data_IF_997087595655
#
_entry.id   IF_997087595655
#
_cell.length_a   1.000
_cell.length_b   1.000
_cell.length_c   1.000
_cell.angle_alpha   90.00
_cell.angle_beta   90.00
_cell.angle_gamma   90.00
#
_symmetry.space_group_name_H-M   'P 1'
#
loop_
_entity.id
_entity.type
_entity.pdbx_description
1 polymer ?
#
# COMPACT_ATOMS: atom_id res chain seq x y z
N UNK A 1 7.57 -0.49 -5.27
CA UNK A 1 8.05 -1.08 -4.64
C UNK A 1 6.80 -2.39 -4.35
N UNK A 2 5.31 -2.36 -4.55
CA UNK A 2 4.19 -3.07 -4.16
C UNK A 2 3.95 -4.09 -5.56
N UNK A 3 4.10 -3.52 -6.69
CA UNK A 3 4.27 -4.24 -8.35
C UNK A 3 5.21 -4.37 -9.24
N UNK A 4 5.60 -4.96 -9.52
CA UNK A 4 6.73 -5.34 -10.34
C UNK A 4 5.73 -4.96 -12.12
N UNK A 5 5.62 -3.83 -12.58
CA UNK A 5 4.98 -3.55 -13.54
C UNK A 5 5.16 -3.72 -14.62
N UNK A 6 4.61 -4.95 -16.38
CA UNK A 6 5.40 -4.26 -17.06
C UNK A 6 4.90 -2.99 -17.69
N UNK A 7 5.44 -2.83 -18.74
CA UNK A 7 5.64 -1.62 -19.96
C UNK A 7 3.91 -1.20 -19.90
N UNK A 8 3.27 -0.13 -19.56
CA UNK A 8 1.79 0.41 -19.90
C UNK A 8 1.07 -0.46 -18.72
N UNK A 9 1.42 -1.39 -18.04
CA UNK A 9 0.94 -2.07 -16.69
C UNK A 9 0.15 -1.37 -16.03
N UNK A 10 -0.98 -1.21 -15.12
CA UNK A 10 -1.53 -0.40 -14.32
C UNK A 10 -1.90 -1.59 -13.24
N UNK A 11 -1.68 -0.62 -12.16
CA UNK A 11 -2.11 -0.63 -10.68
C UNK A 11 -3.12 -0.48 -9.58
N UNK A 12 -4.03 -1.75 -9.56
CA UNK A 12 -5.38 -1.41 -9.22
C UNK A 12 -5.19 -2.09 -7.59
N UNK A 13 -5.33 -1.21 -7.00
CA UNK A 13 -5.21 -1.87 -5.59
C UNK A 13 -6.19 -1.95 -4.62
N UNK A 14 -6.51 -2.67 -3.63
CA UNK A 14 -7.23 -2.66 -2.71
C UNK A 14 -6.23 -3.51 -1.63
N UNK A 15 -7.05 -2.61 -0.03
CA UNK A 15 -7.02 -3.32 1.38
C UNK A 15 -7.82 -3.96 2.18
N UNK A 16 -7.86 -5.22 2.47
CA UNK A 16 -8.38 -5.92 3.51
C UNK A 16 -8.42 -5.53 4.83
N UNK A 17 -8.85 -4.86 5.60
CA UNK A 17 -9.14 -4.21 6.83
C UNK A 17 -8.91 -5.34 7.87
N UNK A 18 -7.57 -5.91 8.33
CA UNK A 18 -7.92 -7.31 8.82
C UNK A 18 -8.25 -7.26 10.60
N UNK A 19 -8.24 -5.87 11.04
CA UNK A 19 -8.58 -5.49 12.01
C UNK A 19 -10.16 -5.95 12.67
N UNK A 20 -10.76 -6.33 11.28
CA UNK A 20 -12.40 -6.85 11.56
C UNK A 20 -12.37 -8.10 11.70
N UNK A 21 -11.34 -9.11 11.28
CA UNK A 21 -11.59 -10.56 11.51
C UNK A 21 -11.22 -11.04 12.76
N UNK A 22 -10.11 -10.29 13.71
CA UNK A 22 -10.47 -10.66 15.33
C UNK A 22 -11.26 -10.92 16.07
N UNK A 23 -11.48 -11.59 16.47
CA UNK A 23 -12.52 -11.89 17.21
C UNK A 23 -11.88 -11.54 18.69
N UNK A 24 -12.40 -10.59 19.74
CA UNK A 24 -11.65 -10.08 20.59
C UNK A 24 -11.42 -10.80 22.00
N UNK A 25 -13.33 -11.44 21.76
CA UNK A 25 -13.75 -12.55 23.20
C UNK A 25 -12.51 -13.72 23.40
N UNK A 26 -12.35 -14.41 22.33
CA UNK A 26 -11.47 -15.95 22.03
C UNK A 26 -9.71 -15.77 21.20
N UNK A 27 -9.59 -14.18 21.21
CA UNK A 27 -8.15 -13.58 20.77
C UNK A 27 -7.72 -15.03 19.09
N UNK A 28 -9.04 -15.16 18.34
CA UNK A 28 -8.88 -15.72 17.10
C UNK A 28 -9.05 -14.97 16.06
N UNK A 29 -8.89 -14.87 14.69
CA UNK A 29 -9.18 -15.06 13.56
C UNK A 29 -10.40 -15.41 12.92
N UNK A 30 -11.59 -15.31 12.65
CA UNK A 30 -12.83 -15.26 11.75
C UNK A 30 -11.85 -15.70 10.28
N UNK A 31 -11.65 -16.65 10.21
CA UNK A 31 -11.25 -16.96 8.60
C UNK A 31 -12.27 -16.98 7.54
N UNK A 32 -13.75 -17.53 8.13
CA UNK A 32 -14.89 -17.43 6.74
C UNK A 32 -15.06 -16.07 6.66
N UNK A 33 -15.26 -15.71 7.32
CA UNK A 33 -15.73 -14.15 7.29
C UNK A 33 -14.39 -13.34 6.04
N UNK A 34 -13.44 -13.50 6.62
CA UNK A 34 -11.81 -13.60 5.63
C UNK A 34 -11.88 -13.88 4.43
N UNK A 35 -12.14 -15.00 4.28
CA UNK A 35 -12.36 -15.76 2.61
C UNK A 35 -13.29 -14.99 1.77
N UNK A 36 -14.60 -14.60 2.64
CA UNK A 36 -15.65 -14.22 2.16
C UNK A 36 -15.46 -12.64 1.47
N UNK A 37 -14.68 -11.61 2.62
CA UNK A 37 -14.39 -10.68 1.79
C UNK A 37 -13.17 -10.53 1.28
N UNK A 38 -12.02 -11.95 0.70
CA UNK A 38 -10.93 -11.81 -0.07
C UNK A 38 -11.82 -12.18 -1.64
N UNK A 39 -13.12 -13.52 -1.27
CA UNK A 39 -13.62 -13.21 -2.91
C UNK A 39 -14.15 -12.12 -3.13
N UNK A 40 -14.72 -11.70 -2.44
CA UNK A 40 -15.56 -10.27 -3.07
C UNK A 40 -14.34 -9.00 -3.27
N UNK A 41 -13.59 -8.54 -2.44
CA UNK A 41 -12.13 -8.12 -3.00
C UNK A 41 -11.63 -8.27 -4.53
N UNK A 42 -11.24 -9.42 -4.49
CA UNK A 42 -11.07 -10.18 -6.19
C UNK A 42 -12.19 -9.93 -6.97
N UNK A 43 -13.41 -9.70 -7.03
CA UNK A 43 -13.83 -9.93 -7.85
C UNK A 43 -14.34 -8.50 -7.79
N UNK A 44 -14.61 -7.58 -6.67
CA UNK A 44 -14.42 -6.08 -7.13
C UNK A 44 -13.38 -5.74 -8.06
N UNK A 45 -12.77 -6.32 -7.87
CA UNK A 45 -11.36 -5.34 -8.46
C UNK A 45 -11.01 -5.76 -10.19
N UNK A 46 -11.28 -7.20 -9.90
CA UNK A 46 -11.60 -7.75 -11.52
C UNK A 46 -12.76 -6.57 -12.28
N UNK A 47 -13.94 -6.21 -11.95
CA UNK A 47 -14.69 -5.64 -12.10
C UNK A 47 -14.53 -3.91 -12.82
N UNK A 48 -13.37 -3.41 -11.67
CA UNK A 48 -12.94 -2.69 -11.52
C UNK A 48 -11.79 -1.77 -12.86
N UNK A 49 -11.42 -3.03 -13.62
CA UNK A 49 -10.75 -3.39 -14.27
C UNK A 49 -11.59 -2.94 -15.94
N UNK A 50 -12.78 -3.63 -16.13
CA UNK A 50 -13.85 -3.16 -16.65
C UNK A 50 -14.25 -1.74 -17.04
N UNK A 51 -14.28 -1.41 -15.78
CA UNK A 51 -15.42 -0.01 -15.35
C UNK A 51 -14.35 1.22 -15.65
N UNK A 52 -12.59 0.68 -15.92
CA UNK A 52 -12.00 2.10 -16.24
C UNK A 52 -11.87 2.94 -17.40
N UNK A 53 -12.26 4.02 -17.50
CA UNK A 53 -11.63 4.56 -19.20
C UNK A 53 -10.58 4.78 -19.09
N UNK A 54 -9.73 4.07 -20.06
CA UNK A 54 -8.07 3.85 -20.31
C UNK A 54 -8.05 5.20 -21.32
N UNK A 55 -6.94 6.02 -20.91
CA UNK A 55 -6.54 7.10 -21.79
C UNK A 55 -6.14 6.86 -22.90
N UNK A 56 -4.59 6.06 -22.49
CA UNK A 56 -3.75 5.48 -23.35
C UNK A 56 -4.66 4.20 -23.66
N UNK A 57 -4.24 3.60 -25.35
CA UNK A 57 -4.56 2.73 -26.27
C UNK A 57 -4.06 1.24 -25.60
N UNK A 58 -2.37 1.84 -25.25
CA UNK A 58 -1.66 0.35 -24.40
C UNK A 58 -1.74 0.55 -23.40
N UNK A 59 -2.53 1.28 -22.57
CA UNK A 59 -2.57 1.07 -21.30
C UNK A 59 -4.06 0.29 -21.09
N UNK A 60 -5.02 0.25 -22.10
CA UNK A 60 -6.44 -0.41 -22.45
C UNK A 60 -5.96 -1.93 -22.76
N UNK A 61 -5.29 -1.79 -23.75
CA UNK A 61 -4.72 -3.29 -24.40
C UNK A 61 -3.68 -4.20 -23.22
N UNK A 62 -3.09 -3.68 -22.34
CA UNK A 62 -1.88 -4.04 -21.52
C UNK A 62 -3.09 -4.64 -20.19
N UNK A 63 -4.24 -3.81 -19.33
CA UNK A 63 -4.65 -3.76 -18.65
C UNK A 63 -5.95 -4.98 -18.80
N UNK A 64 -6.41 -5.00 -19.51
CA UNK A 64 -7.53 -5.99 -20.08
C UNK A 64 -6.81 -7.47 -20.99
N UNK A 65 -5.31 -7.25 -21.35
CA UNK A 65 -5.03 -8.53 -21.24
C UNK A 65 -4.53 -9.14 -20.22
N UNK A 66 -3.78 -8.43 -19.24
CA UNK A 66 -2.98 -9.69 -18.00
C UNK A 66 -4.34 -9.30 -16.78
N UNK A 67 -5.21 -8.51 -17.19
CA UNK A 67 -6.15 -8.25 -15.68
C UNK A 67 -5.40 -8.53 -14.38
N UNK A 68 -4.56 -7.65 -14.40
CA UNK A 68 -3.51 -7.50 -13.15
C UNK A 68 -4.35 -6.70 -11.86
N UNK A 69 -4.65 -7.30 -10.59
CA UNK A 69 -5.30 -6.85 -9.48
C UNK A 69 -4.05 -6.87 -8.56
N UNK A 70 -4.39 -5.80 -7.34
CA UNK A 70 -3.32 -6.01 -6.31
C UNK A 70 -4.10 -6.31 -5.00
N UNK A 71 -4.83 -7.14 -4.19
CA UNK A 71 -5.37 -7.26 -3.67
C UNK A 71 -4.71 -7.41 -2.37
N UNK A 72 -4.30 -6.39 -1.31
CA UNK A 72 -3.78 -6.35 -0.17
C UNK A 72 -4.24 -6.14 1.30
N UNK A 73 -3.78 -6.24 2.52
CA UNK A 73 -3.92 -5.73 3.45
C UNK A 73 -3.72 -4.38 4.04
N UNK A 74 -4.57 -3.64 5.48
CA UNK A 74 -3.84 -2.79 6.46
C UNK A 74 -4.63 -3.46 7.92
N UNK A 75 -4.16 -3.05 8.96
CA UNK A 75 -4.57 -3.55 10.54
C UNK A 75 -3.92 -5.10 10.96
N UNK A 76 -2.71 -4.94 10.13
CA UNK A 76 -2.08 -6.33 10.50
C UNK A 76 -1.81 -6.54 12.30
N UNK A 77 -1.25 -5.51 12.23
CA UNK A 77 -0.62 -5.20 13.99
C UNK A 77 -1.85 -4.82 15.07
N UNK A 78 -2.99 -4.48 14.22
CA UNK A 78 -4.77 -4.54 15.22
C UNK A 78 -4.71 -6.00 15.16
N UNK A 79 -4.71 -6.59 14.46
CA UNK A 79 -4.85 -8.14 14.44
C UNK A 79 -4.60 -8.94 15.39
N UNK A 80 -3.09 -8.59 15.52
CA UNK A 80 -2.07 -9.01 16.75
C UNK A 80 -2.33 -8.78 17.72
N UNK A 81 -2.37 -7.81 18.16
CA UNK A 81 -3.05 -7.16 19.36
C UNK A 81 -3.95 -7.77 19.90
N UNK A 82 -5.36 -7.69 18.87
CA UNK A 82 -6.21 -8.68 19.19
C UNK A 82 -6.34 -9.82 19.48
N UNK A 83 -5.59 -10.11 18.82
CA UNK A 83 -4.95 -12.16 19.00
C UNK A 83 -4.49 -12.22 20.37
N UNK A 84 -3.87 -11.39 21.02
CA UNK A 84 -2.78 -11.35 21.57
C UNK A 84 -1.73 -12.03 21.48
N UNK A 85 -0.89 -11.95 20.24
CA UNK A 85 0.24 -11.95 19.52
C UNK A 85 1.20 -10.99 19.16
N UNK A 86 2.49 -11.08 19.83
CA UNK A 86 3.36 -9.58 19.96
C UNK A 86 3.60 -10.15 18.25
N UNK A 87 3.82 -8.69 17.40
CA UNK A 87 4.47 -9.09 16.38
C UNK A 87 5.73 -9.34 16.24
N UNK A 88 6.25 -10.08 15.12
CA UNK A 88 7.30 -10.74 14.89
C UNK A 88 8.34 -11.66 16.00
N UNK A 89 7.19 -11.81 16.83
CA UNK A 89 7.21 -12.97 17.57
C UNK A 89 7.11 -14.61 16.56
N UNK A 90 7.51 -15.73 17.49
CA UNK A 90 7.25 -17.24 16.72
C UNK A 90 6.13 -17.45 16.40
N UNK A 91 4.87 -16.68 17.73
CA UNK A 91 3.61 -16.97 17.49
C UNK A 91 2.57 -16.01 16.59
N UNK A 92 3.29 -15.41 16.85
CA UNK A 92 2.74 -14.17 15.68
C UNK A 92 2.92 -14.51 14.28
N UNK A 93 4.25 -14.39 14.40
CA UNK A 93 5.02 -15.21 12.74
C UNK A 93 4.21 -16.58 12.29
N UNK A 94 3.71 -17.42 13.11
CA UNK A 94 2.88 -18.69 13.12
C UNK A 94 1.46 -18.13 12.12
N UNK A 95 0.77 -17.46 13.01
CA UNK A 95 -0.52 -16.35 13.10
C UNK A 95 -0.83 -15.43 11.36
N UNK A 96 0.01 -15.11 11.05
CA UNK A 96 0.75 -14.40 10.16
C UNK A 96 0.77 -15.26 9.00
N UNK A 97 1.18 -16.25 8.77
CA UNK A 97 1.65 -17.39 8.00
C UNK A 97 0.64 -17.86 7.40
N UNK A 98 -0.52 -18.03 8.62
CA UNK A 98 -2.07 -18.77 8.67
C UNK A 98 -2.71 -17.77 7.60
N UNK A 99 -2.85 -16.58 7.79
CA UNK A 99 -3.39 -15.53 7.69
C UNK A 99 -3.60 -15.37 5.87
N UNK A 100 -2.27 -15.09 6.14
CA UNK A 100 -1.56 -14.87 4.56
C UNK A 100 -1.83 -16.10 3.57
N UNK A 101 -1.36 -17.09 3.75
CA UNK A 101 -2.38 -18.74 3.14
C UNK A 101 -3.62 -18.41 3.09
N UNK A 102 -4.35 -18.20 4.02
CA UNK A 102 -5.65 -18.35 3.88
C UNK A 102 -5.89 -17.19 2.46
N UNK A 103 -5.40 -16.18 2.95
CA UNK A 103 -5.90 -15.01 2.06
C UNK A 103 -5.26 -15.71 0.48
N UNK A 104 -4.48 -16.01 0.36
CA UNK A 104 -3.77 -16.60 -1.06
C UNK A 104 -4.51 -17.68 -2.01
N UNK A 105 -4.82 -18.93 -0.70
CA UNK A 105 -5.64 -19.97 -1.58
C UNK A 105 -7.27 -19.35 -1.92
N UNK A 106 -7.31 -18.44 -1.30
CA UNK A 106 -9.13 -17.73 -1.59
C UNK A 106 -9.09 -17.19 -2.62
N UNK A 107 -8.08 -16.01 -2.78
CA UNK A 107 -7.54 -15.63 -4.27
C UNK A 107 -8.13 -15.56 -5.16
N UNK A 108 -6.61 -16.79 -5.44
CA UNK A 108 -6.34 -18.24 -6.52
C UNK A 108 -7.96 -18.63 -6.51
N UNK A 109 -8.35 -19.52 -5.66
CA UNK A 109 -9.96 -19.97 -5.73
C UNK A 109 -10.87 -19.13 -6.62
N UNK A 110 -11.17 -17.91 -6.36
CA UNK A 110 -11.96 -17.00 -6.47
C UNK A 110 -11.84 -16.61 -8.18
N UNK A 111 -10.39 -16.84 -8.32
CA UNK A 111 -9.86 -16.16 -9.80
C UNK A 111 -10.14 -17.37 -10.92
N UNK A 112 -9.73 -18.51 -10.01
CA UNK A 112 -10.58 -19.35 -11.34
C UNK A 112 -12.03 -19.64 -11.42
N UNK A 113 -12.76 -19.58 -10.12
CA UNK A 113 -14.05 -19.20 -10.50
C UNK A 113 -14.62 -18.29 -11.34
N UNK A 114 -14.00 -17.13 -11.20
CA UNK A 114 -14.29 -15.93 -12.08
C UNK A 114 -13.87 -16.39 -13.41
N UNK A 115 -12.93 -17.22 -13.67
CA UNK A 115 -12.07 -17.36 -15.32
C UNK A 115 -13.51 -18.45 -15.80
N UNK A 116 -13.88 -19.37 -14.97
CA UNK A 116 -15.57 -19.96 -15.34
C UNK A 116 -16.80 -19.17 -15.75
N UNK A 117 -16.79 -17.91 -15.24
CA UNK A 117 -17.76 -17.33 -15.61
C UNK A 117 -17.52 -16.29 -16.53
N UNK A 118 -16.25 -15.84 -16.64
CA UNK A 118 -16.03 -14.67 -17.78
C UNK A 118 -14.95 -14.83 -18.48
N UNK A 119 -14.11 -16.09 -18.82
CA UNK A 119 -13.24 -16.48 -19.25
C UNK A 119 -11.86 -16.12 -18.63
N UNK A 120 -10.79 -16.59 -19.20
CA UNK A 120 -9.56 -16.24 -18.37
C UNK A 120 -8.74 -14.91 -19.12
N UNK A 121 -8.09 -14.33 -18.04
CA UNK A 121 -7.26 -13.20 -19.17
C UNK A 121 -6.59 -13.83 -19.78
N UNK A 122 -6.99 -12.37 -21.08
CA UNK A 122 -6.60 -12.71 -22.44
C UNK A 122 -5.05 -13.00 -22.79
N UNK A 123 -4.43 -12.85 -22.06
CA UNK A 123 -2.39 -13.24 -22.30
C UNK A 123 -2.17 -14.57 -22.18
N UNK A 124 -3.45 -15.31 -21.14
CA UNK A 124 -3.35 -16.42 -21.25
C UNK A 124 -3.99 -17.61 -21.71
N UNK A 125 -4.61 -16.82 -23.19
CA UNK A 125 -5.40 -17.63 -23.98
C UNK A 125 -4.18 -17.84 -25.87
N UNK A 126 -3.87 -19.01 -25.90
CA UNK A 126 -3.42 -18.86 -27.22
C UNK A 126 -4.40 -18.78 -28.43
N UNK A 127 -3.30 -18.68 -29.73
CA UNK A 127 -4.23 -19.13 -30.93
C UNK A 127 -4.41 -19.95 -31.16
N UNK A 128 -4.14 -21.22 -30.55
CA UNK A 128 -5.07 -22.64 -30.58
C UNK A 128 -4.67 -23.12 -29.37
N UNK A 129 -5.50 -24.23 -28.93
CA UNK A 129 -5.82 -25.00 -27.62
C UNK A 129 -4.57 -25.72 -27.47
N UNK A 130 -3.79 -26.15 -28.02
CA UNK A 130 -2.06 -26.20 -27.98
C UNK A 130 -1.50 -25.85 -27.50
N UNK A 131 -1.63 -24.50 -28.14
CA UNK A 131 -0.94 -23.36 -27.27
C UNK A 131 -1.49 -22.73 -25.98
N UNK A 132 -2.70 -22.91 -25.60
CA UNK A 132 -3.68 -22.06 -24.31
C UNK A 132 -3.16 -23.11 -23.27
N UNK A 133 -3.23 -24.61 -23.73
CA UNK A 133 -3.00 -25.80 -22.70
C UNK A 133 -1.38 -25.37 -22.36
N UNK A 134 -0.50 -24.98 -23.31
CA UNK A 134 1.46 -24.72 -22.94
C UNK A 134 1.37 -23.56 -22.26
N UNK A 135 0.49 -22.56 -21.79
CA UNK A 135 0.36 -21.20 -21.31
C UNK A 135 -0.15 -21.25 -19.98
N UNK A 136 -1.11 -22.15 -19.95
CA UNK A 136 -1.61 -22.55 -18.89
C UNK A 136 -0.74 -23.31 -17.57
N UNK A 137 -0.29 -24.38 -18.91
CA UNK A 137 1.59 -25.20 -17.88
C UNK A 137 2.20 -24.48 -17.19
N UNK A 138 2.85 -23.38 -18.69
CA UNK A 138 4.13 -22.41 -17.69
C UNK A 138 3.40 -21.98 -16.45
N UNK A 139 2.25 -21.20 -17.20
CA UNK A 139 1.86 -19.98 -15.37
C UNK A 139 1.71 -21.30 -13.88
N UNK A 140 1.57 -22.54 -14.07
CA UNK A 140 1.30 -23.54 -12.91
C UNK A 140 2.19 -23.93 -12.79
N UNK A 141 3.72 -24.02 -13.85
CA UNK A 141 5.15 -24.34 -12.88
C UNK A 141 6.11 -23.04 -12.72
N UNK A 142 5.33 -21.68 -12.42
CA UNK A 142 5.94 -20.92 -12.19
C UNK A 142 6.60 -20.74 -10.47
N UNK A 143 7.12 -20.35 -9.87
CA UNK A 143 7.96 -20.65 -8.34
C UNK A 143 6.73 -20.18 -7.21
N UNK A 144 5.73 -19.00 -7.21
CA UNK A 144 4.88 -18.92 -6.81
C UNK A 144 3.66 -19.82 -6.92
N UNK A 145 2.70 -20.75 -7.62
CA UNK A 145 2.00 -21.67 -8.14
C UNK A 145 2.96 -23.14 -8.05
N UNK A 146 3.91 -23.20 -7.40
CA UNK A 146 4.65 -24.13 -6.90
C UNK A 146 3.82 -24.51 -5.72
N UNK A 147 3.80 -23.73 -4.38
CA UNK A 147 3.15 -23.75 -3.28
C UNK A 147 1.43 -23.81 -3.39
N UNK A 148 0.68 -23.34 -4.15
CA UNK A 148 -0.44 -23.20 -4.30
C UNK A 148 -1.29 -24.60 -4.44
N UNK A 149 -2.26 -25.23 -3.66
CA UNK A 149 -2.29 -26.61 -3.50
C UNK A 149 -2.94 -27.23 -4.99
N UNK A 150 -2.62 -28.32 -5.59
CA UNK A 150 -3.24 -28.95 -6.45
C UNK A 150 -4.06 -28.44 -6.47
N UNK A 151 -5.70 -28.93 -6.40
CA UNK A 151 -6.72 -28.24 -6.88
C UNK A 151 -6.97 -27.00 -7.68
N UNK A 152 -5.98 -25.72 -7.39
CA UNK A 152 -6.13 -25.07 -7.79
C UNK A 152 -5.28 -24.78 -9.23
N UNK A 153 -4.11 -25.32 -9.00
CA UNK A 153 -3.55 -25.71 -10.61
C UNK A 153 -4.21 -26.63 -11.21
N UNK A 154 -5.18 -27.64 -10.77
CA UNK A 154 -5.69 -27.99 -12.12
C UNK A 154 -7.14 -27.92 -12.26
N UNK A 155 -7.66 -26.48 -11.79
CA UNK A 155 -8.42 -25.60 -12.15
C UNK A 155 -7.91 -24.66 -13.66
N UNK A 156 -6.87 -24.04 -12.99
CA UNK A 156 -5.79 -23.11 -13.96
C UNK A 156 -5.91 -24.05 -15.21
N UNK A 157 -5.46 -25.46 -15.51
CA UNK A 157 -5.18 -26.14 -16.17
C UNK A 157 -6.40 -26.01 -17.19
N UNK A 158 -7.72 -26.77 -16.40
CA UNK A 158 -8.97 -27.53 -16.79
C UNK A 158 -9.61 -25.93 -17.37
N UNK A 159 -9.35 -24.53 -16.87
CA UNK A 159 -10.23 -23.63 -17.14
C UNK A 159 -9.77 -22.47 -17.27
N UNK A 160 -8.46 -22.11 -16.73
CA UNK A 160 -7.73 -20.66 -16.75
C UNK A 160 -7.78 -19.73 -15.52
N UNK A 161 -7.15 -19.18 -15.66
CA UNK A 161 -7.39 -17.85 -13.86
C UNK A 161 -7.85 -16.60 -14.82
N UNK A 162 -8.53 -15.93 -14.28
CA UNK A 162 -8.82 -14.50 -14.29
C UNK A 162 -8.34 -13.35 -14.26
N UNK A 163 -7.15 -13.80 -13.48
CA UNK A 163 -6.07 -12.63 -13.50
C UNK A 163 -5.15 -13.17 -13.54
N UNK A 164 -3.82 -12.41 -14.11
CA UNK A 164 -2.98 -13.11 -14.09
C UNK A 164 -1.80 -12.46 -13.01
N UNK A 165 -2.11 -11.23 -11.78
CA UNK A 165 -1.41 -11.65 -10.46
C UNK A 165 -2.87 -10.84 -9.85
N UNK A 166 -2.96 -11.18 -8.34
CA UNK A 166 -3.83 -11.24 -7.54
C UNK A 166 -3.14 -10.50 -6.26
N UNK A 167 -2.08 -10.58 -5.80
CA UNK A 167 -2.27 -9.94 -4.52
C UNK A 167 -0.54 -9.01 -4.50
N UNK A 168 -0.84 -8.11 -3.56
CA UNK A 168 0.08 -7.11 -3.46
C UNK A 168 0.22 -6.45 -1.94
N UNK A 169 1.10 -6.14 -1.32
CA UNK A 169 1.29 -5.28 -0.29
C UNK A 169 1.18 -3.60 -0.23
N UNK A 170 0.27 -2.80 -0.63
CA UNK A 170 0.95 -1.27 -1.26
C UNK A 170 0.78 -0.61 0.57
N UNK A 171 1.65 0.32 0.98
CA UNK A 171 1.73 1.25 2.23
C UNK A 171 0.35 1.67 2.98
N UNK A 172 -0.47 1.71 2.15
CA UNK A 172 -2.64 2.25 2.82
C UNK A 172 -2.32 3.19 3.59
N UNK A 173 -1.12 4.35 3.98
CA UNK A 173 -1.01 5.16 4.66
C UNK A 173 -2.10 6.25 5.08
N UNK A 174 -2.94 6.62 3.91
CA UNK A 174 -3.78 7.69 4.27
C UNK A 174 -5.02 7.07 4.54
N UNK A 175 -5.26 5.51 3.91
CA UNK A 175 -6.48 4.97 4.08
C UNK A 175 -6.70 4.37 5.21
N UNK A 176 -5.54 3.40 5.60
CA UNK A 176 -5.23 2.94 6.77
C UNK A 176 -5.56 4.43 8.42
N UNK A 177 -4.96 5.40 7.74
CA UNK A 177 -4.84 5.92 8.95
C UNK A 177 -6.47 6.55 9.07
N UNK A 178 -6.79 6.69 7.63
CA UNK A 178 -8.64 7.69 7.59
C UNK A 178 -9.93 5.96 8.39
N UNK A 179 -9.11 4.64 8.70
CA UNK A 179 -10.46 3.86 8.98
C UNK A 179 -9.68 3.75 10.52
N UNK A 180 -8.80 4.54 11.00
CA UNK A 180 -8.37 3.58 12.32
C UNK A 180 -7.48 2.51 12.61
N UNK A 181 -6.83 2.12 11.71
CA UNK A 181 -6.20 1.24 12.10
C UNK A 181 -4.45 1.25 11.39
N UNK A 182 -3.76 0.26 12.00
CA UNK A 182 -2.03 0.46 11.23
C UNK A 182 -1.88 0.22 9.60
N UNK A 183 -0.86 0.80 8.78
CA UNK A 183 -0.98 0.78 8.28
C UNK A 183 -0.28 0.32 7.09
N UNK A 184 -1.01 -1.22 6.28
CA UNK A 184 -0.20 -2.05 5.64
C UNK A 184 0.36 -3.38 6.51
N UNK A 185 1.30 -3.62 6.76
CA UNK A 185 1.98 -4.54 7.25
C UNK A 185 2.86 -3.73 8.40
N UNK A 186 3.12 -2.54 8.85
CA UNK A 186 3.65 -1.93 9.81
C UNK A 186 2.95 -2.06 10.96
N UNK A 187 3.72 -2.45 12.30
CA UNK A 187 3.55 -1.99 13.08
C UNK A 187 3.15 -0.65 13.70
N UNK A 188 2.56 -0.26 14.70
CA UNK A 188 2.41 1.09 14.77
C UNK A 188 3.87 1.67 15.27
N UNK A 189 3.82 2.87 14.13
CA UNK A 189 5.35 4.29 14.41
C UNK A 189 5.42 3.98 16.37
N UNK A 190 4.15 4.71 16.77
CA UNK A 190 3.76 5.15 18.48
C UNK A 190 1.99 4.92 18.54
N UNK A 191 2.12 4.41 19.97
CA UNK A 191 0.92 4.16 20.09
C UNK A 191 0.35 5.82 20.73
N UNK A 192 0.89 6.50 21.06
CA UNK A 192 1.05 7.87 21.39
C UNK A 192 1.80 8.86 20.17
N UNK A 193 1.44 9.57 19.58
CA UNK A 193 2.25 10.79 18.91
C UNK A 193 1.51 12.37 18.78
N UNK A 194 2.13 13.68 18.56
CA UNK A 194 1.89 14.66 18.56
C UNK A 194 1.46 14.93 17.00
N UNK A 195 0.59 15.72 17.45
CA UNK A 195 -0.01 15.97 15.81
C UNK A 195 -0.43 17.48 15.53
N UNK A 196 0.40 17.73 14.68
CA UNK A 196 0.15 19.24 14.58
C UNK A 196 -0.23 19.93 13.10
N UNK A 197 -1.29 20.91 13.25
CA UNK A 197 -2.53 21.12 11.75
C UNK A 197 -3.19 22.24 12.68
N UNK A 198 -3.94 22.56 11.46
CA UNK A 198 -5.18 23.66 11.71
C UNK A 198 -5.36 23.79 12.99
N UNK A 199 -6.14 22.93 13.78
CA UNK A 199 -6.79 21.91 14.74
C UNK A 199 -6.20 22.74 16.38
N UNK A 200 -4.90 23.11 15.80
CA UNK A 200 -3.54 23.09 17.06
C UNK A 200 -2.45 22.74 17.16
N UNK A 201 -1.48 22.88 18.21
CA UNK A 201 0.14 22.31 18.04
C UNK A 201 -0.13 21.66 18.94
N UNK A 202 0.91 20.59 18.71
CA UNK A 202 1.16 19.18 19.66
C UNK A 202 0.21 18.66 20.24
N UNK A 203 -1.07 18.51 19.58
CA UNK A 203 -2.13 17.72 20.11
C UNK A 203 -1.95 16.27 20.26
N UNK A 204 -1.89 15.66 21.43
CA UNK A 204 -1.94 14.03 21.64
C UNK A 204 -2.90 13.29 21.32
N UNK A 205 -2.55 12.20 20.54
CA UNK A 205 -3.23 11.48 19.70
C UNK A 205 -2.98 10.17 20.33
N UNK A 206 -3.85 9.45 21.11
CA UNK A 206 -3.42 7.89 21.22
C UNK A 206 -4.25 7.28 20.43
N UNK A 207 -3.17 5.90 19.76
CA UNK A 207 -3.98 5.20 18.33
C UNK A 207 -5.06 4.46 19.38
N UNK A 208 -6.33 4.20 19.10
CA UNK A 208 -7.97 3.80 19.10
C UNK A 208 -7.87 2.60 19.46
N UNK A 209 -6.92 1.57 19.13
CA UNK A 209 -6.91 0.29 20.27
C UNK A 209 -6.47 0.36 21.18
N UNK A 210 -5.57 1.35 21.31
CA UNK A 210 -4.60 1.50 22.62
C UNK A 210 -6.46 1.69 23.83
N UNK A 211 -6.68 2.68 23.35
CA UNK A 211 -8.19 3.06 24.36
C UNK A 211 -9.33 2.38 24.50
N UNK A 212 -9.68 1.44 23.31
CA UNK A 212 -10.11 0.31 23.47
C UNK A 212 -9.79 -0.79 24.49
N UNK A 213 -8.40 -0.98 24.41
CA UNK A 213 -7.90 -2.29 25.45
C UNK A 213 -8.16 -1.55 26.79
N UNK A 214 -7.43 -0.46 26.94
CA UNK A 214 -7.96 0.10 28.73
C UNK A 214 -9.30 -0.30 28.88
N UNK A 215 -10.46 -0.01 27.81
CA UNK A 215 -11.46 0.45 28.60
C UNK A 215 -11.95 -0.84 28.46
N UNK A 216 -11.33 -1.93 28.09
CA UNK A 216 -12.04 -3.24 28.36
C UNK A 216 -11.09 -3.99 29.41
N UNK A 217 -10.14 -3.20 29.83
CA UNK A 217 -9.07 -3.48 30.99
C UNK A 217 -8.43 -3.01 31.84
N UNK A 218 -9.57 -2.07 32.46
CA UNK A 218 -9.51 -1.03 33.31
C UNK A 218 -8.11 -1.29 35.23
N UNK A 219 -7.80 -2.44 34.51
CA UNK A 219 -7.38 -2.61 35.42
C UNK A 219 -5.40 -2.60 34.83
N UNK A 220 -5.05 -2.53 33.77
CA UNK A 220 -3.70 -2.06 33.42
C UNK A 220 -3.63 -0.65 33.60
N UNK A 221 -2.42 -0.56 33.76
CA UNK A 221 -1.93 0.79 33.40
C UNK A 221 -1.31 0.82 31.87
N UNK A 222 -1.98 2.28 31.54
CA UNK A 222 -1.26 3.01 30.31
C UNK A 222 0.25 2.81 30.07
N UNK A 223 1.20 2.93 30.95
CA UNK A 223 2.64 2.99 30.72
C UNK A 223 2.71 1.35 31.05
N UNK A 224 2.35 0.06 31.09
CA UNK A 224 2.38 -1.09 31.39
C UNK A 224 1.72 -1.69 30.26
N UNK A 225 1.26 -1.06 29.26
CA UNK A 225 0.83 -2.33 28.16
C UNK A 225 1.43 -4.09 27.65
N UNK A 226 0.56 -4.89 27.92
CA UNK A 226 0.98 -6.11 27.25
C UNK A 226 2.01 -5.98 26.09
N UNK A 227 2.85 -7.01 26.17
CA UNK A 227 4.13 -7.54 25.23
C UNK A 227 4.00 -7.60 24.02
N UNK A 228 2.93 -8.02 23.63
CA UNK A 228 1.90 -7.76 22.73
C UNK A 228 1.57 -6.15 21.51
N UNK A 229 1.62 -5.31 22.21
CA UNK A 229 2.31 -3.79 21.86
C UNK A 229 3.47 -3.51 22.37
N UNK A 230 3.54 -3.66 20.80
CA UNK A 230 5.00 -3.49 20.08
C UNK A 230 5.25 -1.99 19.05
N UNK A 231 5.58 -1.73 19.65
CA UNK A 231 5.81 -0.22 18.34
C UNK A 231 7.28 -0.55 17.02
N UNK A 232 7.00 -0.23 16.11
CA UNK A 232 7.82 -0.27 15.14
C UNK A 232 9.51 0.12 15.53
N UNK A 233 9.79 0.55 16.57
CA UNK A 233 10.97 1.06 16.57
C UNK A 233 11.83 0.43 18.03
N UNK A 234 10.71 -0.51 18.61
CA UNK A 234 11.10 -1.92 19.87
C UNK A 234 11.68 -3.12 19.36
N UNK A 235 10.88 -3.04 17.69
CA UNK A 235 10.87 -4.29 17.18
C UNK A 235 12.45 -4.00 16.24
N UNK A 236 12.90 -5.36 16.52
CA UNK A 236 14.55 -5.44 16.05
C UNK A 236 14.28 -5.60 14.47
N UNK A 237 15.40 -4.91 13.66
CA UNK A 237 15.39 -4.85 12.62
C UNK A 237 15.03 -6.34 11.60
N UNK A 238 15.81 -7.53 12.47
CA UNK A 238 15.59 -8.69 12.05
C UNK A 238 13.99 -9.17 11.39
N UNK A 239 13.39 -8.93 13.15
CA UNK A 239 11.98 -9.48 13.03
C UNK A 239 11.13 -8.59 12.21
N UNK A 240 11.19 -7.06 11.59
CA UNK A 240 10.48 -6.67 9.89
C UNK A 240 11.12 -7.37 9.02
N UNK A 241 12.23 -7.79 8.85
CA UNK A 241 12.51 -8.88 7.85
C UNK A 241 12.04 -10.23 7.88
N UNK A 242 11.72 -10.67 8.75
CA UNK A 242 11.35 -11.93 9.23
C UNK A 242 9.97 -11.86 8.25
N UNK A 243 9.16 -11.16 9.67
CA UNK A 243 7.38 -11.00 8.69
C UNK A 243 7.09 -10.46 7.34
N UNK A 244 8.30 -10.00 6.89
CA UNK A 244 8.00 -9.73 5.17
C UNK A 244 8.48 -10.30 4.71
N UNK A 245 9.35 -11.56 4.73
CA UNK A 245 9.87 -12.84 4.15
C UNK A 245 8.75 -13.73 4.07
N UNK A 246 7.67 -13.84 5.26
CA UNK A 246 7.32 -14.94 5.41
C UNK A 246 5.73 -14.29 4.81
N UNK A 247 5.47 -13.55 5.11
CA UNK A 247 4.42 -12.91 4.08
C UNK A 247 4.76 -13.09 2.45
N UNK A 248 5.73 -12.64 1.91
CA UNK A 248 5.95 -12.81 0.53
C UNK A 248 6.17 -14.16 0.14
N UNK A 249 5.97 -15.10 1.03
CA UNK A 249 5.76 -16.68 0.45
C UNK A 249 4.43 -16.65 -0.07
N UNK A 250 3.08 -15.89 0.03
CA UNK A 250 1.82 -15.76 -0.22
C UNK A 250 1.64 -14.48 -1.42
N UNK A 251 2.54 -13.52 -1.27
CA UNK A 251 2.30 -12.60 -2.07
C UNK A 251 3.18 -12.70 -3.72
N UNK A 252 2.44 -12.74 -4.75
CA UNK A 252 2.61 -12.95 -5.93
C UNK A 252 3.27 -11.74 -6.73
N UNK A 253 3.03 -10.88 -6.11
CA UNK A 253 3.33 -9.90 -6.49
C UNK A 253 4.75 -9.27 -5.50
N UNK A 254 4.84 -8.03 -5.00
CA UNK A 254 5.98 -7.47 -4.03
C UNK A 254 5.28 -6.92 -2.60
N UNK A 255 6.09 -6.43 -2.29
CA UNK A 255 5.35 -5.83 -0.55
C UNK A 255 6.26 -4.43 0.04
N UNK A 256 5.00 -3.64 -0.28
CA UNK A 256 5.77 -2.57 0.92
C UNK A 256 5.81 -2.47 2.54
N UNK A 257 6.78 -3.12 2.69
CA UNK A 257 7.67 -2.95 4.45
C UNK A 257 8.55 -1.78 4.49
N UNK A 258 8.79 -1.34 5.31
CA UNK A 258 10.06 -0.77 6.16
C UNK A 258 10.65 -1.83 7.67
N UNK A 259 11.52 -1.76 7.27
CA UNK A 259 12.21 -2.48 8.36
C UNK A 259 13.23 -1.30 9.01
N UNK A 260 12.34 -0.68 10.44
CA UNK A 260 12.88 0.14 11.17
C UNK A 260 14.06 -0.19 11.84
N UNK A 261 15.25 0.78 11.62
CA UNK A 261 16.39 0.44 12.49
C UNK A 261 16.65 1.94 13.16
N UNK A 262 17.84 1.65 14.79
CA UNK A 262 17.46 2.44 15.31
C UNK A 262 18.81 3.28 15.40
N UNK A 263 18.98 4.21 15.87
CA UNK A 263 19.66 5.80 15.44
C UNK A 263 21.69 5.11 15.37
N UNK A 264 22.26 5.19 14.53
CA UNK A 264 23.73 4.95 14.45
C UNK A 264 24.16 3.57 14.03
N UNK A 265 22.96 3.22 13.24
CA UNK A 265 22.72 1.56 12.57
C UNK A 265 23.81 1.73 11.29
N UNK A 266 24.64 0.74 11.61
CA UNK A 266 25.59 0.90 10.28
C UNK A 266 25.62 0.41 9.38
N UNK A 267 26.23 0.72 8.34
CA UNK A 267 26.24 0.31 6.51
C UNK A 267 25.93 -1.46 6.74
N UNK A 268 26.88 -1.79 7.66
CA UNK A 268 27.23 -3.36 7.26
C UNK A 268 26.20 -4.38 7.84
N UNK A 269 25.36 -3.50 9.19
CA UNK A 269 24.05 -3.82 9.60
C UNK A 269 22.64 -3.89 8.44
N UNK A 270 22.53 -2.44 8.23
CA UNK A 270 21.94 -1.94 6.65
C UNK A 270 22.42 -3.86 5.81
N UNK A 271 23.20 -4.00 5.00
CA UNK A 271 23.47 -4.99 4.61
C UNK A 271 23.24 -5.90 4.78
N UNK A 272 23.15 -6.78 6.09
CA UNK A 272 22.95 -8.18 6.80
C UNK A 272 21.59 -8.08 6.61
N UNK A 273 20.94 -6.67 7.27
CA UNK A 273 19.13 -6.75 6.61
C UNK A 273 18.97 -7.06 5.01
N UNK A 274 19.65 -6.37 4.37
CA UNK A 274 19.07 -7.20 2.72
C UNK A 274 19.60 -8.44 2.50
N UNK A 275 20.66 -8.76 3.16
CA UNK A 275 21.02 -10.23 2.80
C UNK A 275 20.03 -10.85 3.45
N UNK A 276 19.27 -10.59 4.32
CA UNK A 276 18.11 -11.12 5.04
C UNK A 276 16.83 -11.81 4.55
N UNK A 277 16.52 -10.36 3.92
CA UNK A 277 15.34 -10.12 2.92
C UNK A 277 15.48 -11.40 2.06
N UNK A 278 16.77 -10.84 0.93
CA UNK A 278 16.93 -12.14 -0.03
C UNK A 278 17.14 -13.50 -0.05
N UNK A 279 17.85 -13.54 1.40
CA UNK A 279 17.65 -15.24 1.76
C UNK A 279 16.35 -15.62 1.96
N UNK A 280 15.46 -14.70 2.74
CA UNK A 280 14.43 -14.64 3.08
C UNK A 280 13.57 -15.11 1.87
N UNK A 281 13.62 -14.87 0.47
CA UNK A 281 12.61 -14.53 -0.83
C UNK A 281 11.74 -13.35 -0.50
N UNK A 282 12.11 -12.18 -0.22
CA UNK A 282 11.54 -10.77 -0.37
C UNK A 282 12.12 -10.24 -1.84
N UNK A 283 11.35 -10.07 -2.33
CA UNK A 283 11.50 -9.60 -3.52
C UNK A 283 11.96 -7.74 -3.53
N UNK A 284 11.51 -7.30 -2.60
CA UNK A 284 12.16 -6.07 -2.53
C UNK A 284 12.40 -5.86 -0.73
N UNK A 285 12.85 -4.68 -0.62
CA UNK A 285 13.13 -3.84 1.23
C UNK A 285 13.52 -2.72 1.38
N UNK A 286 12.79 -1.78 2.56
CA UNK A 286 13.36 -0.69 2.47
C UNK A 286 13.63 -0.94 3.59
N UNK A 287 15.00 -0.42 4.38
CA UNK A 287 15.62 0.17 5.89
C UNK A 287 15.60 1.32 5.82
N UNK A 288 14.38 2.06 7.32
CA UNK A 288 14.97 3.86 7.48
C UNK A 288 15.73 3.27 8.67
N UNK A 289 16.79 4.19 8.62
CA UNK A 289 17.56 4.40 10.17
C UNK A 289 17.45 5.64 10.51
N UNK A 290 16.57 5.58 12.21
CA UNK A 290 16.30 6.70 12.66
C UNK A 290 17.82 7.69 12.90
N UNK A 291 17.53 8.45 12.55
CA UNK A 291 18.03 10.22 12.48
C UNK A 291 18.60 10.31 10.96
N UNK A 292 18.95 9.37 10.07
CA UNK A 292 19.04 9.32 8.51
C UNK A 292 18.75 10.34 7.72
N UNK A 293 17.53 11.17 8.25
CA UNK A 293 17.32 12.22 7.43
C UNK A 293 17.31 13.73 7.95
N UNK A 294 17.10 14.73 7.46
CA UNK A 294 17.35 15.87 7.84
C UNK A 294 16.15 16.64 8.24
N UNK A 295 14.53 15.85 8.06
CA UNK A 295 13.65 16.10 8.13
C UNK A 295 12.61 15.10 8.31
N UNK A 296 12.21 15.08 9.90
CA UNK A 296 11.31 13.06 10.00
C UNK A 296 9.88 14.01 10.12
N UNK A 297 9.38 12.85 9.20
CA UNK A 297 7.93 13.08 8.97
C UNK A 297 6.86 12.72 10.44
N UNK A 298 8.03 11.83 11.14
CA UNK A 298 6.81 11.64 12.45
C UNK A 298 7.75 12.01 13.64
N UNK A 299 7.78 12.20 14.42
CA UNK A 299 8.45 12.95 15.84
C UNK A 299 7.62 12.12 16.95
N UNK A 300 8.39 11.61 18.28
CA UNK A 300 8.03 11.01 19.20
C UNK A 300 7.56 12.02 20.29
N UNK A 301 9.11 13.24 20.41
CA UNK A 301 8.88 14.31 21.21
C UNK A 301 8.69 15.64 19.80
N UNK A 302 8.49 16.25 20.47
CA UNK A 302 8.19 18.06 19.89
C UNK A 302 9.39 18.63 20.45
N UNK A 303 10.75 18.56 19.53
CA UNK A 303 12.05 19.04 19.32
C UNK A 303 11.81 20.69 19.35
N UNK A 304 12.56 21.33 20.16
CA UNK A 304 12.63 23.06 20.02
C UNK A 304 13.10 23.21 18.81
N UNK A 305 14.04 22.48 18.23
CA UNK A 305 13.92 22.92 16.75
C UNK A 305 13.25 22.92 15.49
N UNK A 306 11.90 22.39 15.58
CA UNK A 306 10.75 22.20 15.20
C UNK A 306 10.14 22.91 14.77
N UNK A 307 9.70 23.77 16.27
CA UNK A 307 9.50 24.88 16.39
C UNK A 307 9.31 25.96 15.28
N UNK A 308 11.06 25.99 15.06
CA UNK A 308 11.31 27.30 14.08
C UNK A 308 10.95 27.23 12.78
N UNK A 309 10.79 25.71 12.79
CA UNK A 309 10.05 25.07 10.89
C UNK A 309 9.05 25.25 11.02
N UNK A 310 8.17 25.03 11.87
CA UNK A 310 6.70 25.07 11.72
C UNK A 310 5.79 26.64 11.66
N UNK A 311 7.28 27.65 12.29
CA UNK A 311 6.68 29.04 12.46
C UNK A 311 7.52 30.12 10.88
N UNK A 312 8.74 29.07 10.33
CA UNK A 312 8.53 29.69 8.52
C UNK A 312 7.13 29.05 7.54
N UNK A 313 6.54 27.78 8.54
CA UNK A 313 6.00 27.58 7.46
C UNK A 313 4.36 28.11 7.46
N UNK A 314 3.92 28.80 8.87
CA UNK A 314 2.85 29.73 9.32
C UNK A 314 3.29 30.75 8.63
N UNK A 315 4.54 31.62 8.40
CA UNK A 315 4.77 32.41 8.17
C UNK A 315 4.31 32.74 6.25
N UNK A 316 4.56 31.51 5.49
CA UNK A 316 4.19 31.02 4.36
C UNK A 316 2.53 31.07 4.11
N UNK A 317 1.94 30.42 5.03
CA UNK A 317 1.01 30.08 5.02
C UNK A 317 -0.46 31.63 5.21
N UNK A 318 0.19 32.34 6.57
CA UNK A 318 -0.21 33.47 6.55
C UNK A 318 0.12 34.55 5.05
N UNK A 319 0.92 34.85 4.78
CA UNK A 319 1.73 35.32 3.71
C UNK A 319 0.62 34.95 2.14
N UNK A 320 -0.24 33.69 2.30
CA UNK A 320 -0.99 32.95 1.26
C UNK A 320 -2.31 33.59 1.51
N UNK A 321 -2.79 33.54 3.08
CA UNK A 321 -4.15 33.83 3.19
C UNK A 321 -4.30 35.46 3.51
N UNK A 322 -3.28 35.91 3.38
CA UNK A 322 -3.48 37.85 3.20
C UNK A 322 -3.63 38.28 2.05
N UNK A 323 -3.83 37.49 0.93
CA UNK A 323 -4.14 37.75 -1.03
C UNK A 323 -5.58 37.46 -0.39
N UNK A 324 -6.53 38.28 -1.08
CA UNK A 324 -7.61 38.37 -1.26
C UNK A 324 -8.35 37.39 -2.18
N UNK A 325 -8.91 36.20 -1.90
CA UNK A 325 -9.32 35.15 -2.72
C UNK A 325 -10.54 36.13 -3.46
N UNK A 326 -10.19 36.29 -4.83
CA UNK A 326 -11.15 36.79 -5.78
C UNK A 326 -12.05 35.55 -6.09
N UNK A 327 -13.07 35.14 -5.33
CA UNK A 327 -14.08 34.26 -5.26
C UNK A 327 -14.86 34.41 -7.10
N UNK A 328 -14.12 34.06 -7.92
CA UNK A 328 -14.82 34.32 -9.21
C UNK A 328 -15.85 32.91 -9.35
N UNK A 329 -17.42 33.93 -9.33
CA UNK A 329 -18.78 33.21 -9.29
C UNK A 329 -18.97 33.24 -11.21
N UNK A 330 -17.74 32.12 -11.73
CA UNK A 330 -18.62 31.32 -12.82
C UNK A 330 -18.54 29.43 -12.44
N UNK A 331 -19.68 29.51 -12.51
CA UNK A 331 -20.27 27.49 -12.59
C UNK A 331 -20.77 27.98 -13.88
N UNK A 332 -20.23 28.35 -15.12
CA UNK A 332 -20.23 28.10 -16.26
C UNK A 332 -19.02 28.13 -17.16
N UNK A 333 -18.64 27.12 -17.42
CA UNK A 333 -17.88 26.06 -18.46
C UNK A 333 -17.15 25.36 -17.82
N UNK A 334 -17.73 24.54 -17.73
CA UNK A 334 -16.92 22.68 -17.83
C UNK A 334 -17.46 22.04 -19.09
N UNK A 335 -16.67 22.81 -20.08
CA UNK A 335 -16.91 22.20 -21.20
C UNK A 335 -15.15 22.54 -21.95
N UNK A 336 -13.73 23.24 -21.27
CA UNK A 336 -12.21 22.66 -21.90
C UNK A 336 -11.69 22.08 -20.50
N UNK A 337 -10.86 21.11 -21.32
CA UNK A 337 -9.73 20.53 -20.12
C UNK A 337 -8.48 21.34 -20.12
N UNK A 338 -8.49 22.83 -20.12
CA UNK A 338 -6.96 23.73 -20.41
C UNK A 338 -7.02 24.03 -19.16
N UNK A 339 -5.86 23.63 -18.65
CA UNK A 339 -5.74 24.63 -17.20
C UNK A 339 -5.46 25.72 -17.69
N UNK A 340 -6.25 27.17 -16.95
CA UNK A 340 -5.97 28.49 -17.77
C UNK A 340 -4.33 28.98 -17.69
N UNK A 341 -3.84 29.24 -18.48
CA UNK A 341 -2.65 29.86 -18.61
C UNK A 341 -1.67 28.41 -18.81
N UNK A 342 -1.80 27.18 -19.15
CA UNK A 342 -0.85 26.59 -19.83
C UNK A 342 -0.72 26.82 -20.99
N UNK A 343 -1.14 27.50 -22.00
CA UNK A 343 -0.73 27.59 -23.37
C UNK A 343 0.51 28.51 -23.33
N UNK A 344 1.41 28.05 -24.56
CA UNK A 344 2.67 28.97 -25.24
C UNK A 344 2.67 29.95 -25.02
N UNK A 345 3.26 30.52 -24.43
CA UNK A 345 3.45 32.21 -24.59
C UNK A 345 2.93 32.96 -23.09
N UNK A 346 2.12 32.34 -22.57
CA UNK A 346 1.68 32.56 -20.98
C UNK A 346 2.85 32.57 -19.86
N UNK A 347 2.16 33.26 -18.88
CA UNK A 347 2.99 33.30 -17.70
C UNK A 347 2.92 32.05 -16.99
N UNK A 348 3.44 31.15 -16.72
CA UNK A 348 3.35 30.12 -16.02
C UNK A 348 2.35 30.63 -14.71
N UNK A 349 1.69 29.47 -14.68
CA UNK A 349 0.42 29.58 -13.48
C UNK A 349 0.89 29.43 -12.17
N UNK A 350 1.88 28.11 -12.32
CA UNK A 350 2.92 27.54 -11.09
C UNK A 350 3.61 29.09 -10.46
N UNK A 351 4.93 29.32 -11.22
CA UNK A 351 5.83 30.26 -10.36
C UNK A 351 5.37 31.46 -10.50
N UNK A 352 4.54 31.80 -11.37
CA UNK A 352 4.24 33.06 -11.93
C UNK A 352 5.55 33.85 -12.72
N UNK A 353 6.52 33.83 -12.72
CA UNK A 353 7.68 34.44 -13.02
C UNK A 353 8.53 33.90 -14.69
N UNK A 354 8.17 32.53 -15.05
CA UNK A 354 8.74 32.07 -16.25
C UNK A 354 7.61 32.19 -17.51
N UNK A 355 7.91 32.11 -18.73
CA UNK A 355 6.71 31.56 -19.65
C UNK A 355 6.83 30.54 -20.27
N UNK A 356 5.63 30.18 -20.08
CA UNK A 356 5.43 28.66 -21.53
C UNK A 356 5.67 28.88 -22.36
N UNK A 357 6.32 27.27 -22.75
CA UNK A 357 7.55 27.14 -24.29
C UNK A 357 7.13 25.78 -24.30
N UNK A 358 7.04 25.25 -25.77
CA UNK A 358 6.85 23.99 -26.06
C UNK A 358 8.17 23.09 -25.77
N UNK A 359 8.48 22.64 -25.36
CA UNK A 359 9.94 21.47 -24.88
C UNK A 359 9.50 20.33 -24.87
N UNK A 360 9.94 19.18 -25.54
CA UNK A 360 9.98 17.98 -26.02
C UNK A 360 8.11 17.34 -26.04
N UNK A 361 7.49 18.50 -26.91
CA UNK A 361 6.08 17.97 -26.54
C UNK A 361 5.16 18.22 -25.43
N UNK A 362 5.74 18.88 -24.34
CA UNK A 362 4.88 19.45 -23.66
C UNK A 362 5.21 21.14 -23.58
N UNK A 363 3.83 21.51 -22.67
CA UNK A 363 4.32 22.63 -22.77
C UNK A 363 4.69 22.99 -21.25
N UNK A 364 6.23 23.60 -21.27
CA UNK A 364 6.91 23.43 -19.99
C UNK A 364 7.18 25.33 -19.54
N UNK A 365 7.68 25.14 -18.33
CA UNK A 365 7.70 26.45 -17.93
C UNK A 365 9.11 27.06 -17.84
N UNK A 366 10.19 27.83 -18.54
CA UNK A 366 11.46 28.22 -18.39
C UNK A 366 12.09 28.36 -17.47
N UNK A 367 11.05 28.90 -16.38
CA UNK A 367 11.76 29.06 -15.02
C UNK A 367 11.57 28.27 -13.91
N UNK A 368 10.49 27.38 -13.92
CA UNK A 368 10.35 26.44 -12.96
C UNK A 368 10.31 24.79 -13.23
N UNK A 369 10.25 24.69 -14.68
CA UNK A 369 10.49 23.25 -15.27
C UNK A 369 9.10 22.41 -15.01
N UNK A 370 7.96 23.51 -14.34
CA UNK A 370 6.63 22.67 -14.30
C UNK A 370 6.05 22.54 -15.85
N UNK A 371 5.95 21.19 -16.07
CA UNK A 371 5.07 20.54 -17.25
C UNK A 371 3.80 20.90 -17.37
N UNK A 372 2.86 22.12 -17.69
CA UNK A 372 1.80 21.86 -17.87
C UNK A 372 0.45 21.72 -18.51
N UNK A 373 0.83 21.01 -19.71
CA UNK A 373 0.32 20.83 -20.56
C UNK A 373 1.25 19.79 -21.55
N UNK A 374 0.81 18.51 -21.84
CA UNK A 374 1.63 17.62 -23.01
C UNK A 374 0.79 17.59 -24.06
N UNK A 375 1.41 17.60 -25.39
CA UNK A 375 0.34 17.49 -26.18
C UNK A 375 0.58 16.20 -26.54
N UNK A 376 -0.90 15.62 -27.04
CA UNK A 376 -1.28 14.70 -28.64
C UNK A 376 -1.23 15.45 -29.59
#
# INVERSE_FOLDING_TARGET
>A
LEQPLAPYSVCNLAAVNLAQFANKENQTVDYEALRETVRVGVRMQDNVIDATPYFLEENSVQALGERRVGLGVMGLADLLIYCEKEYGSEAGNELVDEIFKTIAETAYEASTELAKERGSFPFLVGATDEETARLRKAFTETGFMQKMPAHIKEQILATGIRNSHLLTVAPTGSTGTMVGVATGLEPYFSFTYYRSGRLGKFIEVKAEIVQEYLDRHPEVNEQELPEWFVTAMELKPEAHADVQCIIQKWIDSSISKTVNAPKGYTVQQVEKVYERLYKGGAKGGTVYVDGSRDSQVLTLKAEENDMDQLSFEEELVEEHTKRPVVLVDTIQALESTTVIGSDVGNTCPVCRKGTVEEMGGCNTCTNCGAQLKCGL
#
